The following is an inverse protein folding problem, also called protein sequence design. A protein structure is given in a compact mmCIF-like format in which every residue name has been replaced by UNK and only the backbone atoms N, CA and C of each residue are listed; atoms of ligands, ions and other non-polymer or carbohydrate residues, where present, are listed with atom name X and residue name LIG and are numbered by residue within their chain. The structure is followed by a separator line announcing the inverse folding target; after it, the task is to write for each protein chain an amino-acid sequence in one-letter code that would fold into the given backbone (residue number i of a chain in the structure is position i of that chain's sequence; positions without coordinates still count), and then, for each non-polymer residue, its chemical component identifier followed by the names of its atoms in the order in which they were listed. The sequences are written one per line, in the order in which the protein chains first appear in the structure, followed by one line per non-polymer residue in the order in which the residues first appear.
data_IF_934876280390
#
_entry.id   IF_934876280390
#
_cell.length_a   1.000
_cell.length_b   1.000
_cell.length_c   1.000
_cell.angle_alpha   90.00
_cell.angle_beta   90.00
_cell.angle_gamma   90.00
#
_symmetry.space_group_name_H-M   'P 1'
#
loop_
_entity.id
_entity.type
_entity.pdbx_description
1 polymer ?
#
# COMPACT_ATOMS: atom_id res chain seq x y z
N UNK A 1 15.88 -17.84 4.51
CA UNK A 1 17.10 -17.96 5.74
C UNK A 1 18.35 -17.61 5.38
N UNK A 2 18.52 -18.44 4.06
CA UNK A 2 20.41 -17.56 3.56
C UNK A 2 20.11 -15.82 3.95
N UNK A 3 21.09 -15.86 4.41
CA UNK A 3 22.00 -14.21 4.62
C UNK A 3 20.73 -13.99 5.54
N UNK A 4 20.02 -14.54 6.54
CA UNK A 4 19.30 -13.79 7.63
C UNK A 4 19.46 -13.85 8.99
N UNK A 5 19.59 -12.24 9.67
CA UNK A 5 20.50 -11.92 11.16
C UNK A 5 18.74 -12.59 12.23
N UNK A 6 18.83 -13.04 12.95
CA UNK A 6 17.99 -13.90 13.57
C UNK A 6 18.23 -13.76 15.22
N UNK A 7 17.21 -13.44 16.05
CA UNK A 7 17.49 -13.51 17.32
C UNK A 7 16.45 -13.93 17.96
N UNK A 8 16.48 -15.28 18.74
CA UNK A 8 15.65 -16.27 19.83
C UNK A 8 15.76 -16.41 20.79
N UNK A 9 14.70 -16.11 21.15
CA UNK A 9 14.20 -16.04 22.62
C UNK A 9 13.10 -16.82 22.56
N UNK A 10 13.08 -16.86 24.73
CA UNK A 10 11.43 -16.91 25.08
C UNK A 10 11.85 -17.29 26.92
N UNK A 11 10.81 -17.75 27.63
CA UNK A 11 10.96 -17.84 29.05
C UNK A 11 11.03 -19.31 29.61
N UNK A 12 12.25 -19.67 29.59
CA UNK A 12 12.14 -21.20 29.79
C UNK A 12 12.70 -21.35 31.66
N UNK A 13 11.48 -22.37 32.05
CA UNK A 13 11.60 -22.49 33.76
C UNK A 13 11.55 -21.05 34.36
N UNK A 14 10.33 -20.05 33.96
CA UNK A 14 10.95 -18.78 34.67
C UNK A 14 12.01 -18.17 34.72
N UNK A 15 13.04 -17.93 33.48
CA UNK A 15 13.71 -17.70 33.31
C UNK A 15 14.01 -17.11 31.91
N UNK A 16 14.36 -15.97 31.40
CA UNK A 16 14.10 -15.45 30.07
C UNK A 16 15.32 -15.52 29.43
N UNK A 17 15.52 -15.43 27.89
CA UNK A 17 16.64 -15.79 27.28
C UNK A 17 16.64 -15.23 25.94
N UNK A 18 17.74 -14.74 25.22
CA UNK A 18 17.89 -14.48 23.89
C UNK A 18 18.92 -15.19 23.60
N UNK A 19 19.35 -15.57 22.21
CA UNK A 19 20.35 -15.69 21.49
C UNK A 19 20.42 -15.05 20.24
N UNK A 20 21.82 -14.87 19.82
CA UNK A 20 21.86 -13.92 18.32
C UNK A 20 22.27 -15.30 17.68
N UNK A 21 21.88 -15.14 16.30
CA UNK A 21 22.13 -16.25 15.26
C UNK A 21 22.28 -15.55 14.17
N UNK A 22 22.92 -15.98 12.87
CA UNK A 22 22.61 -16.32 12.01
C UNK A 22 22.41 -17.42 10.89
N UNK A 23 21.39 -17.04 9.93
CA UNK A 23 21.03 -18.00 9.23
C UNK A 23 22.04 -18.12 7.58
N UNK A 24 22.63 -19.70 7.03
CA UNK A 24 23.61 -20.09 6.03
C UNK A 24 22.53 -20.59 5.01
N UNK A 25 21.43 -20.98 5.35
CA UNK A 25 20.66 -21.99 4.73
C UNK A 25 18.87 -21.96 5.42
N UNK A 26 18.33 -23.06 4.31
CA UNK A 26 17.36 -23.36 5.16
C UNK A 26 17.54 -24.85 6.43
N UNK A 27 18.39 -24.68 7.35
CA UNK A 27 18.40 -25.61 7.98
C UNK A 27 18.36 -24.72 9.25
N UNK A 28 18.91 -25.27 10.73
CA UNK A 28 18.76 -24.43 11.72
C UNK A 28 20.73 -23.78 12.27
N UNK A 29 19.70 -22.35 12.25
CA UNK A 29 20.69 -21.11 12.35
C UNK A 29 21.98 -21.33 14.13
N UNK A 30 22.42 -20.45 12.93
CA UNK A 30 23.88 -20.48 13.57
C UNK A 30 24.74 -19.87 14.94
N UNK A 31 24.85 -19.97 15.84
CA UNK A 31 24.77 -18.81 16.94
C UNK A 31 25.85 -17.80 16.76
N UNK A 32 25.95 -16.72 16.85
CA UNK A 32 26.72 -15.46 16.29
C UNK A 32 28.18 -16.17 17.69
N UNK A 33 28.96 -15.22 16.68
CA UNK A 33 30.33 -14.72 17.45
C UNK A 33 29.93 -13.75 18.39
N UNK A 34 29.25 -12.97 18.18
CA UNK A 34 29.08 -11.96 18.43
C UNK A 34 27.68 -11.52 18.86
N UNK A 35 27.46 -10.98 20.21
CA UNK A 35 26.11 -11.48 20.45
C UNK A 35 25.36 -9.50 20.90
N UNK A 36 24.35 -9.20 19.75
CA UNK A 36 24.26 -8.19 19.79
C UNK A 36 22.87 -7.53 20.07
N UNK A 37 21.99 -8.47 19.68
CA UNK A 37 20.46 -8.01 20.62
C UNK A 37 21.03 -8.32 21.90
N UNK A 38 20.48 -7.56 22.65
CA UNK A 38 19.96 -6.89 24.52
C UNK A 38 18.63 -7.82 25.00
N UNK A 39 18.40 -8.13 25.48
CA UNK A 39 17.35 -8.20 26.07
C UNK A 39 16.68 -7.34 26.94
N UNK A 40 15.37 -6.64 26.50
CA UNK A 40 15.41 -5.36 27.87
C UNK A 40 14.11 -5.78 28.81
N UNK A 41 13.12 -6.97 28.46
CA UNK A 41 12.08 -7.57 28.90
C UNK A 41 11.94 -8.84 28.19
N UNK A 42 11.02 -9.64 29.02
CA UNK A 42 10.02 -11.00 29.13
C UNK A 42 9.60 -11.65 29.82
N UNK A 43 8.31 -11.99 29.04
CA UNK A 43 7.19 -12.33 29.71
C UNK A 43 6.51 -12.99 29.20
N UNK A 44 6.07 -14.32 29.97
CA UNK A 44 5.45 -15.46 29.25
C UNK A 44 3.78 -15.51 29.94
N UNK A 45 2.78 -15.87 29.39
CA UNK A 45 1.32 -16.15 30.57
C UNK A 45 0.96 -17.16 29.66
N UNK A 46 -0.37 -17.87 29.96
CA UNK A 46 -0.83 -18.95 29.09
C UNK A 46 -1.64 -18.98 27.81
N UNK A 47 -1.55 -17.56 27.24
CA UNK A 47 -1.68 -17.18 25.99
C UNK A 47 -0.15 -17.25 24.62
N UNK A 48 0.62 -15.99 25.44
CA UNK A 48 1.67 -15.92 24.19
C UNK A 48 2.96 -15.68 25.66
N UNK A 49 4.22 -15.44 24.41
CA UNK A 49 5.23 -15.03 25.38
C UNK A 49 5.61 -13.51 24.30
N UNK A 50 6.17 -12.68 25.34
CA UNK A 50 6.58 -11.34 24.78
C UNK A 50 7.98 -11.34 25.24
N UNK A 51 8.70 -10.77 24.05
CA UNK A 51 9.78 -10.21 24.78
C UNK A 51 10.21 -8.91 23.78
N UNK A 52 10.45 -8.51 24.64
CA UNK A 52 11.49 -6.85 24.28
C UNK A 52 13.39 -6.71 24.16
N UNK A 53 13.55 -6.41 22.71
CA UNK A 53 14.55 -6.86 22.40
C UNK A 53 15.33 -5.69 22.07
N UNK A 54 16.30 -4.73 22.04
CA UNK A 54 17.02 -3.79 21.21
C UNK A 54 18.60 -4.19 20.51
N UNK A 55 18.84 -3.53 19.59
CA UNK A 55 19.98 -3.38 18.97
C UNK A 55 20.51 -2.32 18.58
N UNK A 56 21.88 -2.10 17.74
CA UNK A 56 22.30 -0.57 17.07
C UNK A 56 21.85 -0.86 15.62
N UNK A 57 21.69 0.13 15.21
CA UNK A 57 21.16 0.15 13.52
C UNK A 57 22.78 -0.69 12.65
N UNK A 58 23.65 -0.30 13.27
CA UNK A 58 24.75 -1.38 12.74
C UNK A 58 25.68 -1.83 13.61
N UNK A 59 25.62 -3.12 13.86
CA UNK A 59 26.98 -3.50 14.92
C UNK A 59 28.60 -3.39 14.28
N UNK A 60 28.47 -3.74 13.08
CA UNK A 60 29.60 -3.40 12.47
C UNK A 60 29.92 -5.24 12.36
N UNK A 61 29.10 -5.92 12.90
CA UNK A 61 29.31 -7.52 12.38
C UNK A 61 28.64 -8.22 11.24
N UNK A 62 29.70 -9.24 10.41
CA UNK A 62 29.85 -9.76 9.44
C UNK A 62 28.68 -10.66 9.23
N UNK A 63 27.96 -10.83 10.76
CA UNK A 63 26.81 -12.25 10.55
C UNK A 63 25.68 -11.11 10.81
N UNK A 64 25.46 -10.09 10.78
CA UNK A 64 24.47 -9.39 10.55
C UNK A 64 24.16 -8.17 9.52
N UNK A 65 22.82 -8.09 9.62
CA UNK A 65 22.36 -7.05 8.37
C UNK A 65 21.90 -5.88 9.37
N UNK A 66 22.33 -4.44 8.26
CA UNK A 66 22.39 -3.49 9.15
C UNK A 66 20.92 -3.09 8.82
N UNK A 67 20.91 -2.54 10.10
CA UNK A 67 18.96 -1.53 9.86
C UNK A 67 19.16 0.00 9.21
N UNK A 68 18.83 0.13 8.02
CA UNK A 68 18.81 1.34 7.30
C UNK A 68 17.18 1.61 6.50
N UNK A 69 17.74 2.74 6.09
CA UNK A 69 16.08 3.32 5.16
C UNK A 69 15.57 2.58 4.47
N UNK A 70 16.09 1.61 3.75
CA UNK A 70 15.63 0.41 3.04
C UNK A 70 14.08 -0.51 3.71
N UNK A 71 13.81 -1.48 2.41
CA UNK A 71 13.15 -2.11 3.08
C UNK A 71 13.45 -3.45 3.92
N UNK A 72 13.11 -3.73 5.07
CA UNK A 72 13.60 -4.68 6.25
C UNK A 72 12.37 -5.85 5.81
N UNK A 73 13.06 -7.27 5.17
CA UNK A 73 11.85 -8.69 4.86
C UNK A 73 12.50 -8.97 6.49
N UNK A 74 11.01 -8.85 7.12
CA UNK A 74 11.13 -9.38 8.48
C UNK A 74 10.55 -10.79 8.62
N UNK A 75 11.65 -11.93 8.79
CA UNK A 75 11.15 -13.11 8.76
C UNK A 75 10.67 -13.83 10.54
N UNK A 76 9.23 -14.46 10.51
CA UNK A 76 8.98 -14.84 11.87
C UNK A 76 8.94 -16.19 11.95
N UNK A 77 9.05 -16.72 13.00
CA UNK A 77 8.16 -18.36 13.26
C UNK A 77 8.26 -18.46 15.25
N UNK A 78 7.15 -18.77 15.51
CA UNK A 78 6.70 -19.77 17.04
C UNK A 78 6.41 -20.62 16.79
N UNK A 79 7.12 -21.09 18.00
CA UNK A 79 7.29 -22.45 18.64
C UNK A 79 6.19 -22.68 19.88
N UNK A 80 5.57 -23.85 20.40
CA UNK A 80 5.23 -24.01 21.89
C UNK A 80 6.16 -24.74 22.37
N UNK A 81 7.26 -24.81 22.41
CA UNK A 81 8.51 -25.18 22.98
C UNK A 81 9.67 -24.23 22.81
N UNK A 82 11.09 -24.39 24.13
CA UNK A 82 12.38 -23.79 23.73
C UNK A 82 12.82 -24.22 22.29
N UNK A 83 12.65 -25.70 22.36
CA UNK A 83 13.48 -26.46 21.57
C UNK A 83 13.42 -25.99 20.01
N UNK A 84 14.59 -25.65 19.67
CA UNK A 84 14.68 -25.59 17.94
C UNK A 84 14.38 -26.74 16.93
N UNK A 85 12.86 -26.51 16.71
CA UNK A 85 12.45 -27.54 15.75
C UNK A 85 12.29 -27.07 14.60
N UNK A 86 11.41 -27.55 13.05
CA UNK A 86 10.80 -27.02 12.67
C UNK A 86 9.55 -26.56 12.79
N UNK A 87 9.51 -25.15 12.52
CA UNK A 87 8.17 -24.14 12.44
C UNK A 87 6.95 -24.84 11.76
N UNK A 88 5.85 -25.16 12.26
CA UNK A 88 4.64 -25.14 11.96
C UNK A 88 3.72 -23.35 11.64
N UNK A 89 4.23 -22.64 12.62
CA UNK A 89 3.85 -21.21 12.44
C UNK A 89 4.78 -20.30 12.05
N UNK A 90 4.89 -19.70 10.77
CA UNK A 90 5.80 -18.84 10.61
C UNK A 90 5.34 -17.78 9.24
N UNK A 91 5.90 -17.18 9.13
CA UNK A 91 5.65 -15.87 8.08
C UNK A 91 6.96 -14.62 8.08
N UNK A 92 6.15 -13.66 7.21
CA UNK A 92 7.26 -13.01 6.40
C UNK A 92 6.31 -11.49 6.59
N UNK A 93 6.99 -10.60 6.69
CA UNK A 93 6.56 -9.23 6.37
C UNK A 93 7.51 -8.03 6.11
N UNK A 94 7.51 -7.22 5.21
CA UNK A 94 8.17 -6.39 4.07
C UNK A 94 7.96 -5.23 4.95
N UNK A 95 9.07 -4.33 5.89
CA UNK A 95 8.76 -3.12 6.70
C UNK A 95 9.88 -2.13 6.35
N UNK A 96 9.64 -1.10 6.36
CA UNK A 96 10.76 0.15 6.47
C UNK A 96 10.41 0.32 8.04
N UNK A 97 11.65 0.09 8.94
CA UNK A 97 11.53 0.18 10.27
C UNK A 97 12.58 1.70 10.65
N UNK A 98 12.48 2.35 10.07
CA UNK A 98 13.07 3.66 10.31
C UNK A 98 12.18 4.94 9.91
N UNK A 99 11.15 4.02 8.94
CA UNK A 99 9.80 4.82 8.34
C UNK A 99 9.76 5.80 9.79
N UNK A 100 9.97 7.39 9.37
CA UNK A 100 9.00 8.31 10.38
C UNK A 100 7.85 8.36 10.43
N UNK A 101 7.01 8.08 11.62
CA UNK A 101 5.96 8.38 11.64
C UNK A 101 5.39 9.53 11.61
N UNK A 102 4.18 9.73 10.31
CA UNK A 102 3.68 10.84 10.07
C UNK A 102 2.63 11.44 10.90
N UNK A 103 2.34 12.84 11.02
CA UNK A 103 1.80 13.11 12.55
C UNK A 103 0.02 12.73 11.85
N UNK A 104 -0.52 12.37 12.81
CA UNK A 104 -1.91 11.96 12.46
C UNK A 104 -2.74 13.27 11.68
N UNK A 105 -2.96 13.19 10.45
CA UNK A 105 -3.67 13.72 9.63
C UNK A 105 -4.98 14.11 10.29
N UNK A 106 -5.63 15.00 10.59
CA UNK A 106 -7.17 15.29 11.46
C UNK A 106 -8.02 14.87 9.68
N UNK A 107 -9.19 14.10 9.17
CA UNK A 107 -9.47 13.87 8.18
C UNK A 107 -11.10 14.04 8.65
N UNK A 108 -11.27 14.14 10.19
CA UNK A 108 -12.86 14.02 10.51
C UNK A 108 -14.22 15.19 9.38
N UNK A 109 -13.31 16.15 9.51
CA UNK A 109 -14.26 17.17 8.74
C UNK A 109 -14.23 17.19 7.23
N UNK A 110 -13.51 16.05 6.37
CA UNK A 110 -13.15 16.07 5.00
C UNK A 110 -14.62 15.32 4.73
N UNK A 111 -14.67 15.59 3.17
CA UNK A 111 -15.92 15.20 2.68
C UNK A 111 -15.56 14.11 1.85
N UNK A 112 -15.97 12.41 1.53
CA UNK A 112 -15.87 11.66 0.96
C UNK A 112 -15.82 11.83 -0.64
N UNK A 113 -14.86 11.92 -1.48
CA UNK A 113 -15.52 11.31 -2.80
C UNK A 113 -15.03 9.74 -3.27
N UNK A 114 -15.34 8.98 -3.75
CA UNK A 114 -15.40 7.45 -4.40
C UNK A 114 -15.44 7.64 -5.63
N UNK A 115 -14.42 6.65 -6.15
CA UNK A 115 -14.10 6.75 -7.34
C UNK A 115 -14.09 5.39 -7.48
N UNK A 116 -15.21 4.76 -6.82
CA UNK A 116 -14.87 2.73 -6.97
C UNK A 116 -15.98 2.46 -8.82
N UNK A 117 -15.36 1.12 -8.95
CA UNK A 117 -16.04 0.43 -10.11
C UNK A 117 -16.22 -1.18 -9.85
N UNK A 118 -17.17 -1.50 -9.65
CA UNK A 118 -17.40 -3.23 -9.61
C UNK A 118 -16.90 -3.53 -11.35
N UNK A 119 -16.26 -4.18 -10.74
CA UNK A 119 -15.67 -5.07 -12.30
C UNK A 119 -16.12 -6.43 -12.00
N UNK A 120 -15.79 -6.96 -13.31
CA UNK A 120 -15.76 -8.45 -13.74
C UNK A 120 -14.41 -8.45 -14.52
N UNK A 121 -13.66 -9.50 -13.78
CA UNK A 121 -12.41 -9.70 -14.01
C UNK A 121 -12.26 -10.64 -15.14
N UNK A 122 -11.13 -10.44 -16.16
CA UNK A 122 -11.08 -11.34 -17.32
C UNK A 122 -10.52 -12.75 -17.05
N UNK A 123 -10.52 -13.47 -17.29
CA UNK A 123 -9.92 -14.43 -17.14
C UNK A 123 -8.49 -14.94 -18.03
N UNK A 124 -7.89 -13.74 -17.54
CA UNK A 124 -6.34 -13.48 -17.75
C UNK A 124 -5.43 -13.24 -16.81
N UNK A 125 -4.14 -13.40 -17.04
CA UNK A 125 -2.97 -13.26 -16.21
C UNK A 125 -3.12 -12.03 -15.15
N UNK A 126 -3.28 -10.92 -16.34
CA UNK A 126 -2.58 -9.60 -15.90
C UNK A 126 -3.78 -8.86 -16.07
N UNK A 127 -4.44 -7.81 -16.24
CA UNK A 127 -5.47 -7.22 -16.95
C UNK A 127 -5.05 -5.54 -16.53
N UNK A 128 -5.29 -4.77 -17.28
CA UNK A 128 -5.13 -3.31 -17.12
C UNK A 128 -6.43 -2.67 -17.03
N UNK A 129 -7.41 -1.80 -16.50
CA UNK A 129 -8.64 -1.83 -16.54
C UNK A 129 -8.37 -0.66 -16.64
N UNK A 130 -9.87 0.87 -16.89
CA UNK A 130 -9.71 2.08 -17.05
C UNK A 130 -10.79 1.79 -17.13
N UNK A 131 -11.30 3.46 -16.22
CA UNK A 131 -12.39 3.96 -16.21
C UNK A 131 -12.63 5.30 -15.85
N UNK A 132 -13.55 5.80 -16.18
CA UNK A 132 -13.89 7.42 -16.42
C UNK A 132 -14.61 7.70 -15.02
N UNK A 133 -13.68 8.94 -14.03
CA UNK A 133 -14.47 9.48 -13.03
C UNK A 133 -14.74 10.68 -13.56
N UNK A 134 -15.50 11.49 -12.79
CA UNK A 134 -16.10 12.64 -12.54
C UNK A 134 -16.03 13.11 -11.18
N UNK A 135 -15.56 14.55 -11.06
CA UNK A 135 -14.97 15.54 -10.10
C UNK A 135 -16.68 15.65 -9.68
N UNK A 136 -17.56 15.56 -8.12
CA UNK A 136 -18.36 16.08 -7.52
C UNK A 136 -19.19 17.47 -8.07
N UNK A 137 -20.07 18.09 -8.53
CA UNK A 137 -20.65 19.45 -8.66
C UNK A 137 -20.22 20.73 -7.53
N UNK A 138 -18.83 20.54 -7.23
CA UNK A 138 -18.47 21.92 -6.45
C UNK A 138 -18.67 23.26 -7.16
N UNK A 139 -19.12 23.81 -6.15
CA UNK A 139 -19.56 25.62 -6.23
C UNK A 139 -18.08 26.12 -5.92
N UNK A 140 -16.81 25.43 -5.39
CA UNK A 140 -15.24 26.79 -4.85
C UNK A 140 -14.74 25.65 -5.30
N UNK A 141 -13.23 26.13 -4.97
CA UNK A 141 -12.06 25.56 -4.99
C UNK A 141 -11.86 24.78 -4.26
N UNK A 142 -11.57 23.52 -3.78
CA UNK A 142 -11.04 22.41 -2.93
C UNK A 142 -10.17 21.75 -2.97
N UNK A 143 -9.39 20.92 -1.86
CA UNK A 143 -8.23 20.23 -1.84
C UNK A 143 -8.36 18.79 -1.31
N UNK A 144 -7.68 17.87 -1.89
CA UNK A 144 -8.12 16.68 -2.07
C UNK A 144 -6.65 16.57 -0.62
N UNK A 145 -6.90 16.01 0.38
CA UNK A 145 -5.86 15.74 1.53
C UNK A 145 -5.50 14.86 1.86
N UNK A 146 -5.68 13.72 1.22
CA UNK A 146 -5.65 11.97 1.25
C UNK A 146 -6.42 10.97 0.48
N UNK A 147 -5.89 10.58 -0.11
CA UNK A 147 -6.34 8.90 -0.84
C UNK A 147 -6.16 7.79 -0.01
N UNK A 148 -6.94 6.63 0.00
CA UNK A 148 -6.88 5.53 0.11
C UNK A 148 -7.65 4.84 -0.71
N UNK A 149 -7.30 3.23 -1.08
CA UNK A 149 -8.02 2.27 -1.78
C UNK A 149 -8.90 1.45 -1.29
N UNK A 150 -9.72 1.28 -1.80
CA UNK A 150 -11.28 0.66 -1.37
C UNK A 150 -10.68 -1.38 -1.71
N UNK A 151 -10.58 -1.73 -0.53
CA UNK A 151 -10.16 -3.17 -0.68
C UNK A 151 -10.78 -3.99 0.53
N UNK A 152 -11.80 -3.88 0.50
CA UNK A 152 -13.22 -4.33 1.67
C UNK A 152 -13.14 -5.97 1.69
N UNK A 153 -12.95 -6.39 0.64
CA UNK A 153 -13.05 -7.95 -0.03
C UNK A 153 -11.89 -9.08 -0.32
N UNK A 154 -12.14 -9.98 0.34
CA UNK A 154 -10.91 -11.24 0.12
C UNK A 154 -10.13 -11.21 -1.11
N UNK A 155 -10.99 -10.92 -2.17
CA UNK A 155 -11.08 -10.77 -4.10
C UNK A 155 -10.48 -9.63 -4.15
N UNK A 156 -10.63 -7.90 -3.77
CA UNK A 156 -10.05 -7.16 -3.80
C UNK A 156 -8.96 -6.93 -3.25
N UNK A 157 -8.34 -7.49 -2.04
CA UNK A 157 -7.27 -7.34 -1.71
C UNK A 157 -6.02 -8.69 -2.70
N UNK A 158 -6.64 -9.65 -3.19
CA UNK A 158 -5.93 -10.76 -3.78
C UNK A 158 -5.52 -10.24 -5.01
N UNK A 159 -6.75 -9.44 -5.72
CA UNK A 159 -6.51 -9.39 -7.47
C UNK A 159 -6.30 -8.26 -7.66
N UNK A 160 -5.98 -6.69 -6.50
CA UNK A 160 -5.81 -5.57 -6.82
C UNK A 160 -4.26 -5.36 -6.55
N UNK A 161 -3.53 -5.33 -8.18
CA UNK A 161 -1.63 -4.85 -7.80
C UNK A 161 -1.70 -4.09 -7.45
N UNK A 162 -1.76 -2.62 -8.32
CA UNK A 162 -1.90 -1.58 -8.25
C UNK A 162 -2.61 -0.80 -9.01
N UNK A 163 -3.38 0.78 -8.82
CA UNK A 163 -3.74 1.25 -9.75
C UNK A 163 -3.36 2.53 -9.86
N UNK A 164 -3.88 3.72 -10.47
CA UNK A 164 -3.13 5.01 -11.08
C UNK A 164 -4.83 5.87 -11.51
N UNK A 165 -4.31 7.46 -10.93
CA UNK A 165 -5.02 8.54 -11.21
C UNK A 165 -4.84 9.12 -11.83
N UNK A 166 -5.11 9.53 -13.08
CA UNK A 166 -4.88 10.77 -14.15
C UNK A 166 -6.09 12.00 -13.82
N UNK A 167 -5.95 13.13 -13.62
CA UNK A 167 -6.80 14.28 -13.93
C UNK A 167 -6.47 14.18 -15.82
N UNK A 168 -7.49 14.37 -16.22
CA UNK A 168 -8.29 14.73 -17.61
C UNK A 168 -7.83 16.22 -17.81
N UNK A 169 -7.69 16.83 -19.00
CA UNK A 169 -7.59 17.36 -19.99
C UNK A 169 -9.04 17.72 -20.74
N UNK A 170 -9.75 18.52 -19.83
CA UNK A 170 -11.25 18.83 -20.92
C UNK A 170 -11.36 19.73 -21.86
N UNK A 171 -10.46 20.23 -22.74
CA UNK A 171 -10.15 21.52 -23.46
C UNK A 171 -11.30 21.38 -24.72
N UNK A 172 -12.24 20.71 -24.83
CA UNK A 172 -12.82 20.75 -26.62
C UNK A 172 -13.98 19.92 -25.62
N UNK A 173 -15.33 20.52 -26.73
CA UNK A 173 -16.76 19.91 -26.21
C UNK A 173 -16.64 18.25 -27.11
N UNK A 174 -15.78 17.87 -27.91
CA UNK A 174 -15.47 16.81 -28.61
C UNK A 174 -14.83 15.92 -26.88
N UNK A 175 -13.79 16.32 -26.67
CA UNK A 175 -13.41 15.33 -25.32
C UNK A 175 -14.53 15.17 -24.42
N UNK A 176 -15.13 16.10 -24.03
CA UNK A 176 -16.36 16.27 -22.97
C UNK A 176 -17.33 15.08 -23.36
N UNK A 177 -17.92 15.26 -24.66
CA UNK A 177 -18.75 14.49 -25.47
C UNK A 177 -17.51 12.71 -25.05
N UNK A 178 -16.69 12.61 -25.33
CA UNK A 178 -16.06 11.14 -24.86
C UNK A 178 -16.08 10.76 -23.79
N UNK A 179 -15.51 11.82 -22.73
CA UNK A 179 -15.18 11.14 -21.28
C UNK A 179 -16.73 10.61 -21.06
N UNK A 180 -18.09 11.56 -21.07
CA UNK A 180 -18.97 11.45 -21.10
C UNK A 180 -19.50 10.10 -21.13
N UNK A 181 -19.08 9.77 -22.25
CA UNK A 181 -19.83 8.22 -23.02
C UNK A 181 -19.00 7.55 -22.03
N UNK A 182 -17.56 7.41 -21.33
CA UNK A 182 -17.00 6.47 -20.83
C UNK A 182 -17.79 6.42 -19.92
N UNK A 183 -18.07 7.73 -19.23
CA UNK A 183 -18.47 7.79 -17.35
C UNK A 183 -19.63 7.01 -17.43
N UNK A 184 -20.82 6.49 -18.46
CA UNK A 184 -21.37 5.75 -18.60
C UNK A 184 -21.77 4.37 -18.74
N UNK A 185 -20.38 3.59 -18.54
CA UNK A 185 -19.86 2.58 -18.69
C UNK A 185 -19.03 1.75 -17.37
N UNK A 186 -19.24 0.71 -17.15
CA UNK A 186 -17.70 -0.30 -16.14
C UNK A 186 -16.95 0.03 -16.51
N UNK A 187 -16.28 1.06 -17.53
CA UNK A 187 -15.13 1.21 -18.14
C UNK A 187 -14.65 -0.11 -18.95
N UNK A 188 -13.24 -0.86 -19.63
CA UNK A 188 -12.67 -1.08 -20.46
C UNK A 188 -11.27 -1.58 -20.39
N UNK A 189 -10.76 -2.78 -21.04
CA UNK A 189 -9.14 -2.60 -21.09
C UNK A 189 -8.66 -1.52 -21.61
N UNK A 190 -7.79 -1.12 -20.90
CA UNK A 190 -7.16 0.51 -20.82
C UNK A 190 -6.46 0.61 -22.67
N UNK A 191 -6.08 -0.67 -22.97
CA UNK A 191 -5.57 -0.36 -24.76
C UNK A 191 -5.86 -1.18 -25.60
N UNK A 192 -7.01 -1.39 -25.58
CA UNK A 192 -8.06 -2.20 -26.64
C UNK A 192 -9.27 -1.63 -26.96
N UNK A 193 -9.65 -1.27 -25.96
CA UNK A 193 -10.99 0.05 -25.94
C UNK A 193 -10.53 1.01 -26.35
N UNK A 194 -11.04 1.29 -27.94
CA UNK A 194 -10.65 3.06 -28.48
C UNK A 194 -11.11 4.26 -28.00
N UNK A 195 -12.13 4.02 -27.43
CA UNK A 195 -12.77 5.65 -26.94
C UNK A 195 -12.06 5.57 -25.14
N UNK A 196 -11.44 4.34 -24.78
CA UNK A 196 -10.64 4.36 -23.45
C UNK A 196 -9.43 4.28 -23.70
N UNK A 197 -8.82 4.01 -24.53
CA UNK A 197 -7.27 3.94 -25.21
C UNK A 197 -7.54 5.83 -25.81
N UNK A 198 -8.14 6.50 -26.40
CA UNK A 198 -8.54 8.04 -26.64
C UNK A 198 -8.53 8.78 -25.36
N UNK A 199 -9.12 8.29 -24.41
CA UNK A 199 -8.98 9.20 -23.24
C UNK A 199 -7.89 9.32 -22.51
N UNK A 200 -7.30 7.96 -22.28
CA UNK A 200 -5.57 7.62 -21.84
C UNK A 200 -4.86 8.63 -22.27
N UNK A 201 -4.58 8.67 -23.22
CA UNK A 201 -3.73 9.34 -24.17
C UNK A 201 -4.33 11.50 -24.03
N UNK A 202 -5.41 11.73 -23.57
CA UNK A 202 -5.31 12.96 -23.24
C UNK A 202 -5.56 13.05 -21.39
N UNK A 203 -5.48 12.15 -20.31
CA UNK A 203 -5.21 12.02 -19.13
C UNK A 203 -4.31 12.05 -19.04
N UNK A 204 -3.01 13.02 -19.04
CA UNK A 204 -1.78 13.16 -18.65
C UNK A 204 -1.29 13.48 -17.71
N UNK A 205 -2.18 14.11 -16.54
CA UNK A 205 -1.40 14.60 -15.30
C UNK A 205 -1.75 13.41 -14.34
N UNK A 206 -0.50 12.94 -13.73
CA UNK A 206 -0.98 11.99 -12.57
C UNK A 206 -1.05 12.77 -11.49
N UNK A 207 -2.18 12.17 -10.59
CA UNK A 207 -2.62 13.01 -9.45
C UNK A 207 -2.28 11.44 -8.23
N UNK A 208 -2.17 10.46 -8.39
CA UNK A 208 -1.96 9.67 -7.39
C UNK A 208 -1.58 8.08 -7.96
N UNK A 209 -1.13 7.50 -7.23
CA UNK A 209 -0.90 5.98 -7.19
C UNK A 209 -0.27 5.13 -6.44
N UNK A 210 -0.98 3.77 -5.98
CA UNK A 210 -0.99 3.12 -5.02
C UNK A 210 -0.44 1.36 -5.62
N UNK A 211 0.31 0.95 -4.90
CA UNK A 211 0.51 -0.75 -5.11
C UNK A 211 0.13 -1.38 -3.69
N UNK A 212 0.45 -3.10 -3.59
CA UNK A 212 0.16 -3.44 -3.00
C UNK A 212 1.42 -3.03 -1.09
N UNK A 213 0.74 -3.00 -0.27
CA UNK A 213 1.39 -2.93 1.00
C UNK A 213 1.50 -1.28 1.25
N UNK A 214 1.13 -0.33 0.33
CA UNK A 214 0.82 0.29 0.82
C UNK A 214 0.14 0.98 1.45
N UNK A 215 0.15 2.07 2.51
CA UNK A 215 -1.15 2.42 3.35
C UNK A 215 -1.24 3.48 2.71
N UNK A 216 -3.06 4.02 3.53
CA UNK A 216 -3.58 5.51 2.95
C UNK A 216 -2.32 6.48 2.96
N UNK A 217 -2.39 7.21 1.74
CA UNK A 217 -1.60 8.47 1.60
C UNK A 217 -2.41 9.61 2.85
N UNK A 218 -1.60 10.40 3.43
CA UNK A 218 -2.33 11.67 3.94
C UNK A 218 -1.10 12.49 3.68
N UNK A 219 -1.98 13.68 3.09
CA UNK A 219 -0.87 15.16 2.79
C UNK A 219 -0.43 15.42 3.82
N UNK A 220 0.56 16.53 3.78
CA UNK A 220 0.81 17.67 5.11
C UNK A 220 -0.05 18.40 5.32
N UNK A 221 -0.07 18.90 6.37
CA UNK A 221 -1.25 19.57 7.16
C UNK A 221 -0.98 20.80 5.80
N UNK A 222 -0.11 21.66 6.06
CA UNK A 222 -0.05 23.01 4.74
C UNK A 222 -0.02 22.57 3.68
N UNK A 223 -0.21 21.37 2.73
CA UNK A 223 -0.41 20.93 1.03
C UNK A 223 -1.61 20.47 1.11
N UNK A 224 -2.32 20.37 0.46
CA UNK A 224 -3.31 19.57 -0.97
C UNK A 224 -3.27 19.22 -2.16
N UNK A 225 -3.67 18.49 -2.97
CA UNK A 225 -3.97 18.08 -4.48
C UNK A 225 -5.32 19.90 -4.58
N UNK A 226 -5.30 20.55 -5.85
CA UNK A 226 -5.99 21.37 -6.39
C UNK A 226 -7.18 20.77 -6.72
N UNK A 227 -8.39 21.11 -6.99
CA UNK A 227 -9.23 20.22 -7.41
C UNK A 227 -10.61 21.63 -7.43
N UNK A 228 -11.28 21.73 -8.33
CA UNK A 228 -12.32 22.41 -9.15
C UNK A 228 -11.64 23.93 -9.39
N UNK A 229 -10.33 23.87 -9.40
CA UNK A 229 -9.51 25.89 -9.55
C UNK A 229 -10.59 26.19 -10.45
N UNK A 230 -11.39 26.19 -11.37
CA UNK A 230 -11.79 26.89 -12.27
C UNK A 230 -13.15 26.99 -12.41
N UNK A 231 -14.11 26.32 -11.58
CA UNK A 231 -15.38 26.44 -11.40
C UNK A 231 -15.98 25.38 -11.77
N UNK A 232 -15.23 24.37 -13.18
CA UNK A 232 -15.60 23.51 -14.31
C UNK A 232 -15.91 22.38 -13.39
N UNK A 233 -16.62 21.33 -13.64
CA UNK A 233 -16.43 20.09 -13.10
C UNK A 233 -14.78 18.95 -13.95
N UNK A 234 -14.18 18.44 -13.09
CA UNK A 234 -12.63 18.04 -13.45
C UNK A 234 -13.38 16.01 -14.16
N UNK A 235 -12.47 15.53 -15.03
CA UNK A 235 -12.48 14.59 -15.10
C UNK A 235 -11.21 13.72 -15.01
N UNK A 236 -11.46 12.22 -14.77
CA UNK A 236 -10.10 11.50 -13.65
C UNK A 236 -10.52 10.11 -14.70
N UNK A 237 -9.36 9.47 -14.55
CA UNK A 237 -9.01 8.39 -15.79
C UNK A 237 -8.32 7.51 -14.76
N UNK A 238 -9.42 6.40 -14.01
CA UNK A 238 -8.60 4.90 -12.91
C UNK A 238 -8.21 4.10 -14.05
N UNK A 239 -6.44 4.34 -13.82
CA UNK A 239 -6.26 2.47 -14.47
C UNK A 239 -6.32 2.10 -13.65
N UNK A 240 -6.60 0.50 -12.99
CA UNK A 240 -6.40 -0.43 -11.95
C UNK A 240 -6.07 -1.70 -12.99
N UNK A 241 -4.22 -2.09 -12.38
CA UNK A 241 -3.71 -3.41 -12.97
C UNK A 241 -4.34 -4.60 -11.66
N UNK A 242 -4.92 -5.05 -12.28
CA UNK A 242 -5.50 -7.09 -11.44
C UNK A 242 -4.33 -7.80 -11.89
N UNK A 243 -3.91 -8.37 -11.15
CA UNK A 243 -3.08 -9.52 -11.20
C UNK A 243 -4.26 -10.77 -11.14
N UNK A 244 -4.52 -11.95 -11.77
CA UNK A 244 -5.24 -13.41 -11.77
C UNK A 244 -4.08 -14.25 -12.19
N UNK A 245 -3.19 -14.57 -11.38
CA UNK A 245 -1.75 -15.29 -12.15
C UNK A 245 -3.03 -17.23 -12.61
N UNK A 246 -3.53 -17.58 -11.70
CA UNK A 246 -4.46 -18.85 -11.67
C UNK A 246 -5.51 -18.59 -12.76
N UNK A 247 -5.79 -17.41 -13.71
CA UNK A 247 -6.81 -16.87 -14.86
C UNK A 247 -8.42 -17.91 -14.06
N UNK A 248 -8.66 -16.99 -13.40
CA UNK A 248 -9.86 -18.00 -12.30
C UNK A 248 -10.99 -16.85 -13.21
N UNK A 249 -12.17 -17.64 -13.19
CA UNK A 249 -13.37 -17.29 -14.34
C UNK A 249 -14.03 -16.90 -12.92
N UNK A 250 -14.80 -15.68 -13.69
CA UNK A 250 -16.50 -15.04 -12.27
C UNK A 250 -16.26 -14.59 -11.70
N UNK A 251 -14.79 -13.94 -10.92
CA UNK A 251 -14.21 -13.22 -10.17
C UNK A 251 -15.04 -11.98 -10.34
N UNK A 252 -15.66 -11.11 -9.65
CA UNK A 252 -16.33 -9.86 -9.47
C UNK A 252 -16.00 -9.18 -8.32
N UNK A 253 -15.89 -7.93 -8.29
CA UNK A 253 -15.80 -7.34 -6.53
C UNK A 253 -15.94 -5.83 -7.18
N UNK A 254 -15.94 -4.94 -6.21
CA UNK A 254 -16.26 -3.17 -6.34
C UNK A 254 -14.55 -2.97 -5.52
N UNK A 255 -13.61 -2.05 -6.62
CA UNK A 255 -12.41 -1.16 -5.84
C UNK A 255 -12.47 0.06 -6.43
N UNK A 256 -11.82 0.91 -5.98
CA UNK A 256 -11.36 2.34 -6.83
C UNK A 256 -10.25 3.02 -5.47
N UNK A 257 -10.72 4.30 -5.93
CA UNK A 257 -10.31 5.28 -4.96
C UNK A 257 -11.28 5.77 -4.13
N UNK A 258 -10.72 6.51 -2.64
CA UNK A 258 -11.54 7.12 -2.34
C UNK A 258 -10.58 8.33 -1.55
N UNK A 259 -11.40 9.23 -2.00
CA UNK A 259 -10.24 10.84 -1.69
C UNK A 259 -11.04 11.14 -0.74
N UNK A 260 -9.99 12.29 0.19
CA UNK A 260 -10.87 13.06 1.61
C UNK A 260 -10.57 14.38 0.92
N UNK A 261 -11.42 15.60 0.76
CA UNK A 261 -11.71 16.69 0.25
C UNK A 261 -11.82 17.53 1.43
N UNK A 262 -11.31 18.76 1.41
CA UNK A 262 -11.78 19.56 2.63
C UNK A 262 -11.77 21.44 0.88
N UNK A 263 -12.71 22.45 2.11
CA UNK A 263 -13.11 23.41 1.17
C UNK A 263 -12.21 24.58 2.05
N UNK A 264 -11.20 23.92 3.60
CA UNK A 264 -10.06 24.52 4.19
C UNK A 264 -8.87 24.74 3.51
N UNK A 265 -8.92 25.63 2.28
CA UNK A 265 -7.73 25.52 1.82
C UNK A 265 -6.53 25.15 2.23
N UNK A 266 -5.08 24.48 2.00
CA UNK A 266 -4.26 24.50 2.84
C UNK A 266 -3.19 25.57 1.76
N UNK A 267 -2.26 26.17 2.67
CA UNK A 267 -1.11 27.02 2.35
C UNK A 267 -0.81 26.90 0.89
N UNK A 268 -0.20 25.79 0.80
CA UNK A 268 -0.08 25.11 -1.16
C UNK A 268 -0.78 24.28 -1.51
N UNK A 269 -0.51 24.24 -3.07
CA UNK A 269 -1.04 23.17 -3.99
C UNK A 269 -0.25 22.61 -4.33
N UNK A 270 -0.45 20.80 -3.84
CA UNK A 270 0.38 20.01 -4.59
C UNK A 270 0.67 19.79 -6.08
N UNK A 271 2.01 19.23 -6.25
CA UNK A 271 1.70 18.79 -7.74
C UNK A 271 3.24 17.51 -7.99
N UNK A 272 2.40 16.73 -8.94
CA UNK A 272 3.40 15.45 -9.13
C UNK A 272 4.58 15.88 -10.68
N UNK A 273 6.04 16.11 -9.73
CA UNK A 273 6.65 16.25 -11.25
C UNK A 273 7.02 15.21 -11.91
N UNK A 274 6.84 15.21 -13.52
CA UNK A 274 6.99 14.00 -14.11
C UNK A 274 8.48 14.04 -15.36
#
# INVERSE_FOLDING_TARGET
MEYSDIVIGGVRHGKPYILDCHGEGNWKPVVDKSQDWQLRSASENGTHTTLEVSRVFNTCDNDDLPINNDTTKFIWSIGTTDDLEHHQKRGSASVIILNPVSPPVNITESQVWEMNVKTKLPAMETTYWCTAHKSPPYTSKRHIIGFKVKLETAESRNHTHHLILHQCRASSEELIQLYESILRTPGGLCYEDENIYNMRRTCEHFIYGWAVGADPLYLPENVGVPLNEHGLPEYFLLEIHYDNPSKLPGISYETGIVAYTTTNLREHDAGVLR
#
